data_IF_778928831869
#
_entry.id   IF_778928831869
#
_cell.length_a   1.000
_cell.length_b   1.000
_cell.length_c   1.000
_cell.angle_alpha   90.00
_cell.angle_beta   90.00
_cell.angle_gamma   90.00
#
_symmetry.space_group_name_H-M   'P 1'
#
loop_
_entity.id
_entity.type
_entity.pdbx_description
1 polymer ?
#
# COMPACT_ATOMS: atom_id res chain seq x y z
N UNK A 1 -14.30 22.15 17.84
CA UNK A 1 -13.86 20.70 17.79
C UNK A 1 -14.94 19.41 16.91
N UNK A 2 -16.75 19.88 17.40
CA UNK A 2 -17.68 19.24 17.34
C UNK A 2 -18.00 19.44 15.61
N UNK A 3 -17.16 20.15 14.17
CA UNK A 3 -17.55 19.97 13.31
C UNK A 3 -17.01 18.72 12.50
N UNK A 4 -15.33 18.62 12.83
CA UNK A 4 -14.74 17.64 12.24
C UNK A 4 -15.11 16.52 12.94
N UNK A 5 -15.08 16.61 14.10
CA UNK A 5 -15.89 15.07 14.78
C UNK A 5 -17.46 14.18 14.06
N UNK A 6 -18.05 15.25 12.91
CA UNK A 6 -18.86 14.81 12.55
C UNK A 6 -18.52 14.29 11.14
N UNK A 7 -17.29 14.63 10.47
CA UNK A 7 -17.05 14.16 9.08
C UNK A 7 -16.20 12.89 9.49
N UNK A 8 -15.92 12.33 10.58
CA UNK A 8 -15.21 10.80 10.72
C UNK A 8 -15.65 9.88 11.01
N UNK A 9 -16.28 8.82 10.53
CA UNK A 9 -16.95 7.35 10.70
C UNK A 9 -17.41 7.32 11.79
N UNK A 10 -18.48 7.15 12.17
CA UNK A 10 -18.91 6.24 13.53
C UNK A 10 -18.07 4.98 13.65
N UNK A 11 -17.63 4.06 12.80
CA UNK A 11 -17.13 3.24 13.17
C UNK A 11 -16.01 2.78 12.13
N UNK A 12 -14.82 1.86 12.33
CA UNK A 12 -13.81 1.72 10.98
C UNK A 12 -13.73 -0.19 11.37
N UNK A 13 -13.95 -0.29 9.60
CA UNK A 13 -13.82 -1.70 9.73
C UNK A 13 -12.56 -2.38 10.03
N UNK A 14 -12.43 -4.17 10.42
CA UNK A 14 -11.90 -5.03 10.39
C UNK A 14 -10.36 -4.53 10.09
N UNK A 15 -9.15 -4.94 10.18
CA UNK A 15 -7.88 -4.97 9.38
C UNK A 15 -8.04 -5.76 8.56
N UNK A 16 -7.81 -5.50 7.15
CA UNK A 16 -7.70 -6.32 6.25
C UNK A 16 -6.49 -7.78 6.38
N UNK A 17 -6.79 -8.73 6.61
CA UNK A 17 -5.79 -10.04 6.57
C UNK A 17 -4.92 -10.28 5.45
N UNK A 18 -5.27 -9.52 3.77
CA UNK A 18 -4.66 -9.55 3.15
C UNK A 18 -3.57 -8.41 2.71
N UNK A 19 -3.24 -7.49 4.01
CA UNK A 19 -2.74 -6.43 4.04
C UNK A 19 -1.27 -6.44 4.53
N UNK A 20 -1.34 -8.18 5.37
CA UNK A 20 -0.48 -8.32 5.88
C UNK A 20 0.92 -9.08 4.99
N UNK A 21 2.32 -8.92 5.28
CA UNK A 21 3.48 -9.36 4.74
C UNK A 21 3.02 -10.27 3.95
N UNK A 22 3.55 -10.84 2.64
CA UNK A 22 2.99 -11.98 1.78
C UNK A 22 2.99 -11.86 0.44
N UNK A 23 3.17 -13.06 -0.26
CA UNK A 23 2.92 -13.09 -1.68
C UNK A 23 1.35 -13.96 -1.94
N UNK A 24 0.59 -12.92 -2.76
CA UNK A 24 -0.72 -13.26 -3.05
C UNK A 24 -0.52 -13.91 -4.57
N UNK A 25 -0.73 -15.43 -5.16
CA UNK A 25 -0.10 -15.63 -5.90
C UNK A 25 -1.31 -15.52 -7.03
N UNK A 26 -0.83 -15.28 -8.49
CA UNK A 26 -1.58 -14.89 -9.65
C UNK A 26 -2.23 -16.20 -9.75
N UNK A 27 -3.71 -16.20 -10.24
CA UNK A 27 -4.73 -16.73 -10.67
C UNK A 27 -4.49 -17.37 -12.04
N UNK A 28 -4.75 -18.43 -12.37
CA UNK A 28 -4.86 -19.09 -14.15
C UNK A 28 -3.15 -19.94 -14.36
N UNK A 29 -3.06 -20.15 -15.69
CA UNK A 29 -2.25 -20.42 -16.61
C UNK A 29 -0.83 -19.47 -16.65
N UNK A 30 -1.72 -18.61 -16.84
CA UNK A 30 -1.05 -17.26 -17.63
C UNK A 30 -0.16 -16.36 -16.54
N UNK A 31 0.72 -16.18 -16.53
CA UNK A 31 1.51 -15.20 -15.35
C UNK A 31 2.02 -14.13 -16.39
N UNK A 32 1.03 -13.29 -15.64
CA UNK A 32 0.24 -11.92 -16.30
C UNK A 32 1.94 -10.34 -15.40
N UNK A 33 3.11 -11.08 -14.70
CA UNK A 33 3.60 -9.88 -14.20
C UNK A 33 3.75 -10.28 -12.62
N UNK A 34 4.68 -9.48 -12.05
CA UNK A 34 4.79 -9.59 -10.35
C UNK A 34 4.72 -7.99 -9.89
N UNK A 35 3.89 -7.64 -9.40
CA UNK A 35 3.77 -5.99 -8.88
C UNK A 35 3.92 -6.02 -6.93
N UNK A 36 4.50 -5.41 -5.96
CA UNK A 36 4.32 -4.60 -5.10
C UNK A 36 3.20 -3.75 -4.91
N UNK A 37 2.17 -4.03 -3.88
CA UNK A 37 0.76 -2.78 -3.70
C UNK A 37 1.31 -2.25 -2.51
N UNK A 38 1.22 -0.94 -2.15
CA UNK A 38 1.48 0.01 -1.00
C UNK A 38 0.26 -0.21 0.06
N UNK A 39 -0.08 -0.98 0.97
CA UNK A 39 -0.55 -0.79 1.60
C UNK A 39 -1.16 0.26 2.56
N UNK A 40 -0.22 1.11 2.84
CA UNK A 40 -0.52 2.34 2.92
C UNK A 40 -0.63 2.23 4.86
N UNK A 41 -1.34 3.58 5.37
CA UNK A 41 -1.61 4.03 6.49
C UNK A 41 -3.01 4.16 6.70
N UNK A 42 -3.57 5.47 6.06
CA UNK A 42 -5.12 5.97 6.41
C UNK A 42 -5.85 4.95 5.50
N UNK A 43 -5.40 4.64 4.53
CA UNK A 43 -6.56 3.73 3.98
C UNK A 43 -6.92 2.50 4.63
N UNK A 44 -5.46 1.81 5.12
CA UNK A 44 -5.83 0.64 5.43
C UNK A 44 -6.55 0.23 6.70
N UNK A 45 -7.23 2.00 7.06
CA UNK A 45 -7.66 1.69 8.37
C UNK A 45 -9.10 2.04 8.07
N UNK A 46 -9.14 2.90 7.03
CA UNK A 46 -10.49 4.12 6.75
C UNK A 46 -11.20 2.77 5.70
N UNK A 47 -10.75 2.53 4.78
CA UNK A 47 -11.18 1.07 3.62
C UNK A 47 -10.48 0.80 2.83
N UNK A 48 -10.13 -0.29 4.31
CA UNK A 48 -9.53 -1.50 3.53
C UNK A 48 -9.52 -2.17 2.54
N UNK A 49 -11.30 -2.27 1.89
CA UNK A 49 -11.86 -3.18 0.76
C UNK A 49 -11.17 -2.43 -0.79
N UNK A 50 -10.70 -1.51 -0.61
CA UNK A 50 -9.92 -0.93 -1.94
C UNK A 50 -8.62 -1.94 -2.30
N UNK A 51 -7.67 -1.86 -0.99
CA UNK A 51 -6.43 -3.08 -1.51
C UNK A 51 -6.51 -4.00 -1.72
N UNK A 52 -7.87 -4.97 -0.65
CA UNK A 52 -7.83 -6.24 -0.95
C UNK A 52 -9.33 -6.60 -2.36
N UNK A 53 -9.51 -5.72 -2.84
CA UNK A 53 -10.62 -5.60 -4.31
C UNK A 53 -9.43 -5.35 -5.49
N UNK A 54 -8.55 -4.87 -5.27
CA UNK A 54 -7.23 -4.63 -6.51
C UNK A 54 -6.47 -5.37 -6.06
N UNK A 55 -6.10 -6.16 -5.04
CA UNK A 55 -5.36 -8.05 -4.63
C UNK A 55 -6.06 -8.97 -5.73
N UNK A 56 -7.67 -8.95 -5.10
CA UNK A 56 -8.29 -10.01 -5.84
C UNK A 56 -8.00 -9.69 -7.67
N UNK A 57 -8.36 -8.30 -8.09
CA UNK A 57 -8.45 -8.32 -9.44
C UNK A 57 -7.28 -8.72 -10.07
N UNK A 58 -6.16 -8.37 -9.35
CA UNK A 58 -4.62 -8.33 -10.09
C UNK A 58 -4.42 -10.00 -10.00
N UNK A 59 -4.59 -10.27 -9.00
CA UNK A 59 -4.30 -12.07 -8.67
C UNK A 59 -5.58 -12.63 -10.06
N UNK A 60 -6.84 -12.54 -9.75
CA UNK A 60 -7.57 -13.26 -11.13
C UNK A 60 -7.32 -12.80 -12.54
N UNK A 61 -6.22 -11.58 -12.59
CA UNK A 61 -5.80 -11.22 -14.25
C UNK A 61 -4.51 -12.22 -14.47
N UNK A 62 -4.21 -12.72 -13.06
CA UNK A 62 -2.84 -13.61 -13.16
C UNK A 62 -1.35 -12.95 -12.59
N UNK A 63 -1.94 -11.97 -12.29
CA UNK A 63 -0.57 -10.94 -11.46
C UNK A 63 -0.21 -11.21 -10.04
N UNK A 64 0.80 -12.01 -9.95
CA UNK A 64 1.49 -12.04 -8.62
C UNK A 64 1.92 -10.23 -7.82
N UNK A 65 0.96 -10.92 -6.46
CA UNK A 65 0.76 -9.41 -5.91
C UNK A 65 1.86 -9.61 -4.26
N UNK A 66 2.86 -8.79 -4.56
CA UNK A 66 3.80 -8.55 -3.07
C UNK A 66 3.18 -7.73 -2.37
N UNK A 67 2.98 -7.74 -1.03
CA UNK A 67 3.01 -7.06 -0.07
C UNK A 67 4.11 -7.30 0.98
N UNK A 68 5.06 -5.95 0.97
CA UNK A 68 6.74 -6.28 1.03
C UNK A 68 6.76 -6.03 2.56
N UNK A 69 7.51 -6.94 3.06
CA UNK A 69 8.31 -6.50 4.84
C UNK A 69 8.75 -5.90 4.88
N UNK A 70 8.28 -4.68 5.81
CA UNK A 70 8.48 -3.59 6.43
C UNK A 70 8.23 -2.03 6.07
N UNK A 71 7.35 -2.00 4.70
CA UNK A 71 6.84 -1.24 4.45
C UNK A 71 6.03 -0.50 5.05
N UNK A 72 5.31 0.72 5.09
CA UNK A 72 4.60 1.25 5.85
C UNK A 72 3.82 2.57 5.36
N UNK A 73 3.80 3.77 6.20
CA UNK A 73 3.46 5.30 6.16
C UNK A 73 4.05 5.52 4.56
N UNK A 74 3.32 6.14 3.93
CA UNK A 74 4.31 6.67 2.25
C UNK A 74 4.88 8.39 3.04
N UNK A 75 4.21 9.05 4.41
CA UNK A 75 4.83 10.22 4.56
C UNK A 75 4.29 11.41 4.08
N UNK A 76 3.13 11.13 3.24
CA UNK A 76 2.30 12.31 2.63
C UNK A 76 1.77 13.31 3.58
N UNK A 77 0.96 12.16 4.81
CA UNK A 77 0.51 13.30 5.86
C UNK A 77 1.85 14.32 6.54
N UNK A 78 2.91 13.36 7.11
CA UNK A 78 3.76 14.10 8.18
C UNK A 78 4.17 15.01 6.88
N UNK A 79 4.49 15.09 5.66
CA UNK A 79 5.44 16.40 4.74
C UNK A 79 4.08 17.32 5.15
N UNK A 80 2.96 17.37 4.45
CA UNK A 80 1.94 18.35 4.85
C UNK A 80 1.93 19.20 6.24
N UNK A 81 2.14 18.30 7.52
CA UNK A 81 2.47 19.12 8.62
C UNK A 81 3.91 19.54 8.61
N UNK A 82 4.54 20.25 7.84
CA UNK A 82 5.86 20.64 7.28
C UNK A 82 6.87 19.95 8.18
N UNK A 83 6.77 18.23 8.17
CA UNK A 83 7.99 17.53 8.81
C UNK A 83 8.26 16.50 7.86
N UNK A 84 9.20 17.68 6.83
CA UNK A 84 9.61 16.91 5.72
C UNK A 84 10.58 16.13 6.12
N UNK A 85 11.84 15.84 6.84
CA UNK A 85 12.83 14.97 7.21
C UNK A 85 12.51 13.56 7.55
N UNK A 86 11.08 13.69 8.29
CA UNK A 86 10.52 12.49 8.92
C UNK A 86 9.49 11.84 7.55
N UNK A 87 9.12 12.83 6.90
CA UNK A 87 8.44 12.13 5.58
C UNK A 87 9.73 11.81 4.80
N UNK A 88 10.77 11.86 4.23
CA UNK A 88 11.36 11.46 3.26
C UNK A 88 11.76 10.24 4.06
N UNK A 89 12.19 10.00 5.48
CA UNK A 89 12.60 8.47 5.78
C UNK A 89 11.75 7.74 5.96
N UNK A 90 10.57 8.31 5.98
CA UNK A 90 9.11 7.17 5.66
C UNK A 90 9.16 6.75 4.37
N UNK A 91 9.66 7.59 3.11
CA UNK A 91 9.41 7.45 1.93
C UNK A 91 10.20 6.53 1.87
N UNK A 92 11.83 6.45 2.43
CA UNK A 92 13.04 5.70 1.96
C UNK A 92 12.73 4.66 2.91
N UNK A 93 12.25 4.29 3.72
CA UNK A 93 11.84 3.01 4.21
C UNK A 93 11.17 1.73 3.55
N UNK A 94 9.95 2.63 2.88
CA UNK A 94 8.84 1.72 1.56
C UNK A 94 9.99 1.71 0.55
N UNK A 95 11.15 2.32 0.08
CA UNK A 95 11.96 2.14 -0.86
C UNK A 95 13.22 1.14 -0.74
N UNK A 96 13.31 1.10 0.59
CA UNK A 96 14.45 -0.07 0.76
C UNK A 96 13.28 -1.21 1.04
N UNK A 97 12.16 -1.44 1.30
CA UNK A 97 11.22 -2.64 1.43
C UNK A 97 11.17 -2.90 -0.09
N UNK A 98 10.99 -2.09 -1.04
CA UNK A 98 10.61 -2.33 -2.36
C UNK A 98 12.07 -2.83 -3.00
N UNK A 99 12.70 -1.92 -2.84
CA UNK A 99 14.58 -2.41 -3.79
C UNK A 99 14.53 -4.04 -2.81
N UNK A 100 14.15 -4.80 -1.62
CA UNK A 100 14.85 -6.35 -1.12
C UNK A 100 13.95 -7.00 -2.02
N UNK A 101 12.51 -6.60 -2.37
CA UNK A 101 11.52 -7.45 -2.50
C UNK A 101 11.76 -7.93 -4.61
N UNK A 102 12.61 -6.38 -5.43
CA UNK A 102 13.05 -6.50 -6.33
C UNK A 102 14.31 -7.37 -6.54
N UNK A 103 15.24 -7.77 -5.23
CA UNK A 103 16.12 -8.51 -5.22
C UNK A 103 15.69 -9.87 -5.07
N UNK A 104 14.94 -9.93 -4.55
CA UNK A 104 14.35 -11.31 -3.78
C UNK A 104 13.68 -12.15 -5.41
N UNK A 105 12.99 -11.53 -6.32
CA UNK A 105 11.80 -12.26 -6.96
C UNK A 105 11.89 -11.27 -8.67
N UNK A 106 12.20 -10.21 -8.36
CA UNK A 106 11.93 -9.23 -9.87
C UNK A 106 10.53 -8.40 -9.36
N UNK A 107 10.40 -6.52 -9.43
CA UNK A 107 9.22 -6.64 -9.79
C UNK A 107 8.73 -5.99 -11.26
N UNK A 108 7.63 -5.93 -12.13
CA UNK A 108 7.79 -5.19 -12.80
C UNK A 108 6.93 -3.73 -12.56
N UNK A 109 6.09 -3.25 -11.03
CA UNK A 109 5.52 -2.41 -10.68
C UNK A 109 5.52 -1.95 -9.31
N UNK A 110 5.49 -1.00 -8.89
CA UNK A 110 4.87 -0.65 -7.18
C UNK A 110 3.11 -0.13 -7.83
N UNK A 111 2.38 -0.62 -7.25
CA UNK A 111 0.64 -0.81 -7.23
C UNK A 111 0.49 0.54 -5.88
N UNK A 112 0.03 1.85 -6.05
CA UNK A 112 -0.91 2.57 -5.07
C UNK A 112 -1.91 3.16 -5.37
N UNK A 113 -2.74 2.47 -4.57
CA UNK A 113 -4.23 3.18 -5.01
C UNK A 113 -4.39 4.23 -4.28
N UNK A 114 -3.91 4.79 -3.11
CA UNK A 114 -4.04 5.94 -2.54
C UNK A 114 -3.77 7.14 -3.38
N UNK A 115 -3.98 7.97 -3.64
CA UNK A 115 -3.42 9.51 -4.45
C UNK A 115 -2.32 10.44 -3.93
N UNK A 116 -2.79 10.77 -2.60
CA UNK A 116 -1.65 11.06 -1.87
C UNK A 116 -0.59 10.75 -1.54
N UNK A 117 -0.74 9.27 -1.43
CA UNK A 117 0.55 8.34 -1.31
C UNK A 117 1.69 8.30 -2.62
N UNK A 118 0.88 8.04 -4.06
CA UNK A 118 1.35 8.25 -5.07
C UNK A 118 1.98 9.47 -5.26
N UNK A 119 1.58 10.66 -5.17
CA UNK A 119 2.28 11.94 -5.21
C UNK A 119 3.08 12.18 -4.44
N UNK A 120 3.00 11.61 -2.91
CA UNK A 120 4.52 12.41 -2.49
C UNK A 120 5.89 11.17 -2.80
N UNK A 121 5.29 9.68 -3.40
CA UNK A 121 6.43 9.08 -3.56
C UNK A 121 7.14 8.82 -5.02
N UNK A 122 5.81 9.47 -6.00
CA UNK A 122 6.31 9.54 -7.31
C UNK A 122 6.84 10.73 -7.43
#
# INVERSE_FOLDING_TARGET
>A
LGAMLKLAPASVPAPSPMASPGIHAGQGTRKNGRVAILTGCAQSVLDPAINDTTIALLTRLGVEVVVPEGEGCCGALVHHMGREAAALASARRNVDAWTRAIEQGGLDAIVITASGCGTTIK
#
